data_IF_208660166320
#
_entry.id   IF_208660166320
#
_cell.length_a   1.000
_cell.length_b   1.000
_cell.length_c   1.000
_cell.angle_alpha   90.00
_cell.angle_beta   90.00
_cell.angle_gamma   90.00
#
_symmetry.space_group_name_H-M   'P 1'
#
loop_
_entity.id
_entity.type
_entity.pdbx_description
1 polymer ?
#
# COMPACT_ATOMS: atom_id res chain seq x y z
N UNK A 1 6.14 -8.94 -14.70
CA UNK A 1 7.31 -8.65 -14.17
C UNK A 1 7.17 -8.69 -12.79
N UNK A 2 7.85 -8.98 -11.37
CA UNK A 2 9.30 -8.98 -11.73
C UNK A 2 9.75 -10.45 -12.42
N UNK A 3 11.18 -10.69 -12.03
CA UNK A 3 11.57 -12.24 -12.36
C UNK A 3 13.27 -11.81 -11.45
N UNK A 4 13.26 -13.14 -11.27
CA UNK A 4 15.07 -13.50 -10.69
C UNK A 4 15.80 -14.43 -11.58
N UNK A 5 16.77 -14.28 -12.22
CA UNK A 5 17.82 -15.45 -12.67
C UNK A 5 18.82 -15.61 -11.92
N UNK A 6 18.78 -16.98 -11.06
CA UNK A 6 20.17 -17.39 -9.65
C UNK A 6 20.66 -18.94 -10.35
N UNK A 7 21.52 -18.47 -11.40
CA UNK A 7 22.40 -19.86 -12.11
C UNK A 7 21.25 -20.46 -13.30
N UNK A 8 20.84 -21.45 -12.95
CA UNK A 8 19.53 -21.93 -13.43
C UNK A 8 18.08 -22.11 -13.17
N UNK A 9 18.14 -21.46 -11.89
CA UNK A 9 16.82 -21.04 -10.98
C UNK A 9 16.19 -19.70 -12.05
N UNK A 10 15.10 -19.96 -12.76
CA UNK A 10 14.37 -18.46 -13.14
C UNK A 10 12.95 -18.59 -12.35
N UNK A 11 13.07 -17.75 -11.74
CA UNK A 11 11.45 -17.43 -11.28
C UNK A 11 10.76 -15.96 -11.46
N UNK A 12 9.30 -16.05 -11.04
CA UNK A 12 8.65 -14.80 -11.62
C UNK A 12 7.77 -14.94 -10.26
N UNK A 13 6.67 -13.87 -9.86
CA UNK A 13 6.17 -13.51 -8.74
C UNK A 13 6.84 -12.84 -7.85
N UNK A 14 6.46 -11.90 -7.50
CA UNK A 14 7.44 -11.25 -6.12
C UNK A 14 7.26 -11.90 -5.08
N UNK A 15 6.13 -12.82 -4.83
CA UNK A 15 6.25 -13.61 -3.36
C UNK A 15 7.12 -14.79 -3.75
N UNK A 16 7.32 -15.35 -5.10
CA UNK A 16 7.92 -16.60 -5.07
C UNK A 16 9.37 -16.27 -4.80
N UNK A 17 10.00 -15.18 -5.57
CA UNK A 17 11.16 -14.60 -5.76
C UNK A 17 11.83 -14.32 -4.44
N UNK A 18 10.81 -13.46 -3.39
CA UNK A 18 11.54 -13.08 -2.16
C UNK A 18 11.26 -13.98 -0.95
N UNK A 19 10.36 -15.38 -1.40
CA UNK A 19 10.46 -16.39 -0.34
C UNK A 19 11.74 -17.55 -0.65
N UNK A 20 12.13 -17.48 -2.05
CA UNK A 20 13.48 -18.04 -2.37
C UNK A 20 14.48 -17.48 -1.97
N UNK A 21 15.02 -16.36 -1.83
CA UNK A 21 15.72 -15.19 -1.53
C UNK A 21 15.72 -15.57 0.12
N UNK A 22 14.72 -15.61 0.91
CA UNK A 22 13.91 -15.75 2.48
C UNK A 22 14.52 -17.04 2.70
N UNK A 23 14.42 -18.38 1.63
CA UNK A 23 15.01 -19.92 2.27
C UNK A 23 16.59 -19.49 2.06
N UNK A 24 17.16 -18.73 1.03
CA UNK A 24 18.74 -19.34 0.73
C UNK A 24 19.35 -18.59 1.56
N UNK A 25 18.60 -17.15 2.74
CA UNK A 25 19.54 -16.70 3.43
C UNK A 25 18.61 -16.80 5.09
N UNK A 26 18.13 -17.83 5.13
CA UNK A 26 17.21 -18.32 6.48
C UNK A 26 16.70 -17.13 7.00
N UNK A 27 16.14 -16.29 6.36
CA UNK A 27 14.55 -15.16 6.56
C UNK A 27 13.86 -15.59 6.66
N UNK A 28 12.97 -16.84 6.86
CA UNK A 28 11.84 -17.54 6.45
C UNK A 28 11.38 -18.10 7.85
N UNK A 29 10.02 -17.78 8.43
CA UNK A 29 9.40 -18.58 9.52
C UNK A 29 10.20 -19.71 10.58
N UNK A 30 10.61 -19.93 11.05
CA UNK A 30 11.67 -21.03 12.05
C UNK A 30 10.14 -21.72 12.47
N UNK A 31 9.14 -21.20 13.49
CA UNK A 31 8.36 -21.72 13.94
C UNK A 31 7.15 -21.60 13.01
N UNK A 32 6.56 -22.69 13.30
CA UNK A 32 5.07 -22.79 12.76
C UNK A 32 4.25 -21.27 13.37
N UNK A 33 4.39 -20.55 14.02
CA UNK A 33 3.53 -19.45 14.88
C UNK A 33 4.14 -18.68 14.05
N UNK A 34 5.55 -18.72 13.53
CA UNK A 34 6.34 -17.27 12.81
C UNK A 34 5.74 -17.62 11.27
N UNK A 35 5.44 -19.17 10.52
CA UNK A 35 5.26 -19.17 9.75
C UNK A 35 3.66 -18.60 9.14
N UNK A 36 2.86 -18.96 10.12
CA UNK A 36 1.38 -18.53 9.99
C UNK A 36 1.49 -17.13 10.34
N UNK A 37 2.31 -16.68 10.50
CA UNK A 37 1.80 -15.50 10.93
C UNK A 37 2.90 -14.71 9.50
N UNK A 38 3.52 -15.05 8.62
CA UNK A 38 4.32 -14.80 7.78
C UNK A 38 3.24 -14.76 6.72
N UNK A 39 2.54 -15.55 6.65
CA UNK A 39 1.53 -16.18 5.73
C UNK A 39 0.35 -14.96 5.51
N UNK A 40 0.15 -14.74 6.98
CA UNK A 40 -0.98 -13.91 7.21
C UNK A 40 -0.98 -12.38 6.34
N UNK A 41 0.72 -11.93 7.02
CA UNK A 41 1.25 -10.72 6.79
C UNK A 41 1.53 -10.37 5.10
N UNK A 42 1.89 -11.80 3.90
CA UNK A 42 2.12 -11.21 3.07
C UNK A 42 1.00 -10.96 2.19
N UNK A 43 -0.01 -12.12 2.76
CA UNK A 43 -1.88 -11.79 2.11
C UNK A 43 -1.80 -11.14 1.90
N UNK A 44 -2.30 -10.40 3.44
CA UNK A 44 -2.36 -8.60 3.75
C UNK A 44 -2.03 -7.68 2.82
N UNK A 45 -0.47 -8.10 3.09
CA UNK A 45 0.04 -6.81 2.43
C UNK A 45 -0.17 -6.66 0.70
N UNK A 46 -0.69 -7.63 0.36
CA UNK A 46 -0.82 -7.69 -1.30
C UNK A 46 -2.24 -7.34 -1.47
N UNK A 47 -3.35 -7.60 -0.76
CA UNK A 47 -4.73 -6.77 -0.52
C UNK A 47 -4.46 -5.87 -0.41
N UNK A 48 -3.60 -4.98 0.62
CA UNK A 48 -3.49 -3.77 1.23
C UNK A 48 -3.15 -2.89 -0.35
N UNK A 49 -2.01 -3.55 -0.96
CA UNK A 49 -1.12 -2.65 -1.85
C UNK A 49 -2.17 -2.65 -2.84
N UNK A 50 -3.32 -3.94 -3.76
CA UNK A 50 -4.05 -3.77 -4.78
C UNK A 50 -4.87 -3.00 -4.46
N UNK A 51 -5.32 -2.57 -3.13
CA UNK A 51 -6.32 -1.30 -2.94
C UNK A 51 -5.49 0.08 -3.36
N UNK A 52 -4.25 -0.07 -2.89
CA UNK A 52 -4.03 1.76 -3.24
C UNK A 52 -3.34 1.27 -4.98
N UNK A 53 -3.50 -0.06 -5.50
CA UNK A 53 -3.15 0.27 -6.95
C UNK A 53 -4.59 0.92 -7.69
N UNK A 54 -5.42 0.15 -7.11
CA UNK A 54 -6.71 0.52 -8.08
C UNK A 54 -7.12 1.72 -7.70
N UNK A 55 -6.82 2.71 -6.56
CA UNK A 55 -7.27 3.71 -5.97
C UNK A 55 -6.42 4.84 -7.47
N UNK A 56 -5.06 4.32 -7.52
CA UNK A 56 -3.92 5.18 -8.49
C UNK A 56 -4.00 5.39 -9.41
N UNK A 57 -4.72 3.71 -10.36
CA UNK A 57 -5.27 3.77 -11.99
C UNK A 57 -6.51 4.39 -12.13
N UNK A 58 -7.49 4.62 -11.38
CA UNK A 58 -8.51 4.94 -11.79
C UNK A 58 -8.28 6.46 -12.07
N UNK A 59 -9.60 6.55 -13.47
CA UNK A 59 -9.11 7.92 -14.10
C UNK A 59 -10.04 8.54 -13.21
N UNK A 60 -10.82 8.68 -12.77
CA UNK A 60 -11.43 9.73 -11.41
C UNK A 60 -10.58 9.77 -10.18
N UNK A 61 -9.58 9.64 -10.03
CA UNK A 61 -8.37 9.93 -8.70
C UNK A 61 -8.20 11.13 -8.89
N UNK A 62 -8.22 11.92 -10.06
CA UNK A 62 -7.65 13.21 -10.07
C UNK A 62 -8.75 14.46 -9.72
N UNK A 63 -10.19 14.29 -9.76
CA UNK A 63 -11.14 14.83 -9.72
C UNK A 63 -11.39 15.22 -8.68
N UNK A 64 -10.67 14.79 -7.54
CA UNK A 64 -10.92 15.04 -5.81
C UNK A 64 -9.39 15.81 -5.55
N UNK A 65 -8.79 16.34 -6.77
CA UNK A 65 -7.81 17.19 -5.89
C UNK A 65 -7.86 18.39 -5.87
N UNK A 66 -8.16 19.07 -5.20
CA UNK A 66 -8.64 20.61 -4.96
C UNK A 66 -8.14 21.34 -5.60
N UNK A 67 -8.87 21.44 -6.81
CA UNK A 67 -8.73 23.10 -7.57
C UNK A 67 -8.80 24.25 -6.59
N UNK A 68 -7.96 24.44 -6.25
CA UNK A 68 -7.56 25.83 -5.38
C UNK A 68 -7.50 26.56 -6.76
N UNK A 69 -8.78 26.62 -7.58
CA UNK A 69 -8.90 27.20 -8.85
C UNK A 69 -10.35 27.44 -9.27
N UNK A 70 -11.20 28.37 -8.54
CA UNK A 70 -12.37 28.94 -8.76
C UNK A 70 -13.26 28.22 -9.40
N UNK A 71 -14.16 27.75 -8.45
CA UNK A 71 -15.32 26.81 -8.58
C UNK A 71 -16.25 27.95 -8.56
N UNK A 72 -16.44 28.62 -10.22
CA UNK A 72 -17.99 29.51 -9.86
C UNK A 72 -18.95 27.88 -10.04
N UNK A 73 -19.98 28.37 -9.35
CA UNK A 73 -21.01 28.10 -8.97
C UNK A 73 -21.97 28.36 -9.60
N UNK A 74 -22.90 27.49 -10.82
CA UNK A 74 -23.89 28.07 -11.38
C UNK A 74 -25.13 28.27 -10.36
N UNK A 75 -25.43 29.38 -10.97
CA UNK A 75 -27.22 29.39 -10.19
C UNK A 75 -28.08 28.58 -11.06
N UNK A 76 -28.93 27.89 -10.13
CA UNK A 76 -30.43 27.23 -11.09
C UNK A 76 -31.21 27.99 -11.59
N UNK A 77 -31.26 27.92 -12.93
CA UNK A 77 -32.40 28.30 -13.56
C UNK A 77 -33.87 27.70 -13.38
N UNK A 78 -34.66 28.16 -13.05
CA UNK A 78 -35.82 27.12 -12.85
C UNK A 78 -36.25 27.10 -14.80
N UNK A 79 -37.24 25.83 -14.89
CA UNK A 79 -38.24 25.13 -15.64
C UNK A 79 -38.13 24.03 -16.45
N UNK A 80 -38.74 23.00 -16.78
CA UNK A 80 -39.39 22.58 -17.74
C UNK A 80 -39.28 20.86 -17.30
N UNK A 81 -39.89 20.33 -17.14
CA UNK A 81 -39.77 18.81 -16.32
C UNK A 81 -39.63 17.95 -18.03
N UNK A 82 -39.54 16.32 -17.72
CA UNK A 82 -39.90 14.94 -18.55
C UNK A 82 -39.88 14.01 -17.56
N UNK A 83 -40.66 13.44 -17.24
CA UNK A 83 -40.02 12.32 -16.63
C UNK A 83 -39.72 10.95 -18.09
N UNK A 84 -38.89 10.31 -17.28
CA UNK A 84 -38.70 8.88 -18.41
C UNK A 84 -38.01 8.05 -17.25
N UNK A 85 -38.59 7.20 -17.19
CA UNK A 85 -38.58 5.84 -15.94
C UNK A 85 -37.62 4.94 -16.02
N UNK A 86 -36.29 5.22 -16.00
CA UNK A 86 -34.78 4.45 -15.89
C UNK A 86 -35.05 3.40 -14.44
N UNK A 87 -35.10 1.96 -15.13
CA UNK A 87 -34.71 1.25 -14.54
C UNK A 87 -33.68 0.94 -13.77
N UNK A 88 -33.57 1.17 -12.63
CA UNK A 88 -31.96 1.11 -11.44
C UNK A 88 -32.00 -0.46 -11.61
N UNK A 89 -31.08 -1.10 -11.95
CA UNK A 89 -30.37 -2.26 -12.09
C UNK A 89 -29.39 -1.83 -10.76
N UNK A 90 -29.58 -1.88 -9.55
CA UNK A 90 -29.02 -1.68 -8.61
C UNK A 90 -27.69 -2.53 -9.01
N UNK A 91 -26.54 -2.75 -9.11
CA UNK A 91 -25.52 -2.70 -8.99
C UNK A 91 -24.71 -1.62 -7.94
N UNK A 92 -24.86 -2.16 -6.51
CA UNK A 92 -24.24 -1.19 -5.46
C UNK A 92 -22.66 -0.68 -6.28
N UNK A 93 -22.40 0.95 -6.97
CA UNK A 93 -21.01 1.30 -6.95
C UNK A 93 -21.30 3.06 -6.64
N UNK A 94 -20.15 2.92 -5.94
CA UNK A 94 -20.30 4.01 -5.07
C UNK A 94 -19.65 5.30 -6.14
N UNK A 95 -20.97 6.59 -6.25
CA UNK A 95 -20.17 7.88 -7.05
C UNK A 95 -18.91 7.98 -7.76
N UNK A 96 -18.13 7.53 -8.80
CA UNK A 96 -17.11 7.63 -8.94
C UNK A 96 -16.06 8.92 -8.44
N UNK A 97 -16.63 10.00 -8.43
CA UNK A 97 -15.88 11.30 -7.95
C UNK A 97 -15.61 11.29 -6.30
N UNK A 98 -16.14 10.29 -5.66
CA UNK A 98 -15.38 10.51 -4.15
C UNK A 98 -14.62 9.50 -3.31
N UNK A 99 -14.19 9.10 -4.23
CA UNK A 99 -13.08 7.54 -3.77
C UNK A 99 -12.08 7.77 -2.80
N UNK A 100 -10.95 9.05 -3.74
CA UNK A 100 -9.82 8.80 -2.61
C UNK A 100 -10.17 10.05 -1.55
N UNK A 101 -11.58 10.86 -0.79
CA UNK A 101 -11.66 11.50 0.40
C UNK A 101 -12.45 9.54 1.32
N UNK A 102 -12.70 8.97 0.66
CA UNK A 102 -13.68 7.60 1.08
C UNK A 102 -12.30 6.74 1.33
N UNK A 103 -11.48 6.71 0.56
CA UNK A 103 -10.24 6.04 0.79
C UNK A 103 -9.49 6.33 1.91
N UNK A 104 -9.15 7.59 2.15
CA UNK A 104 -8.28 8.38 3.44
C UNK A 104 -9.08 7.62 4.62
N UNK A 105 -10.73 7.45 4.86
CA UNK A 105 -11.12 7.38 6.09
C UNK A 105 -10.98 6.12 6.43
N UNK A 106 -10.53 4.82 5.16
CA UNK A 106 -10.31 3.56 5.56
C UNK A 106 -8.80 3.35 6.23
N UNK A 107 -8.39 4.32 6.16
CA UNK A 107 -6.45 4.58 6.37
C UNK A 107 -6.07 4.08 7.46
N UNK A 108 -7.16 5.12 8.60
CA UNK A 108 -6.65 4.51 10.00
C UNK A 108 -6.74 3.15 10.85
N UNK A 109 -8.36 2.64 10.43
CA UNK A 109 -8.69 1.23 10.37
C UNK A 109 -7.49 0.30 10.29
N UNK A 110 -6.99 0.28 9.06
CA UNK A 110 -5.96 -0.90 8.09
C UNK A 110 -4.69 -0.44 9.11
N UNK A 111 -4.39 0.87 9.41
CA UNK A 111 -3.41 1.43 10.47
C UNK A 111 -3.21 0.50 11.56
N UNK A 112 -4.63 0.66 12.46
CA UNK A 112 -5.01 0.28 13.48
C UNK A 112 -4.65 -2.05 13.49
N UNK A 113 -4.94 -2.22 12.29
CA UNK A 113 -4.69 -3.53 12.05
C UNK A 113 -3.91 -4.13 11.81
N UNK A 114 -2.60 -3.44 11.26
CA UNK A 114 -0.91 -3.54 10.89
C UNK A 114 -0.86 -3.72 12.63
N UNK A 115 -0.77 -2.35 13.60
CA UNK A 115 -0.60 -2.24 14.72
C UNK A 115 -0.63 -3.21 15.59
N UNK A 116 -2.14 -3.87 15.38
CA UNK A 116 -2.51 -4.70 16.35
C UNK A 116 -1.61 -5.90 16.29
N UNK A 117 -1.99 -6.66 15.25
CA UNK A 117 -1.06 -7.59 14.94
C UNK A 117 0.55 -7.48 15.38
N UNK A 118 1.43 -6.42 14.98
CA UNK A 118 2.90 -6.12 15.34
C UNK A 118 2.84 -6.21 17.01
N UNK A 119 1.38 -6.08 17.65
CA UNK A 119 1.90 -5.11 18.91
C UNK A 119 3.25 -4.54 19.57
N UNK A 120 3.62 -5.72 20.37
CA UNK A 120 4.76 -5.40 21.65
C UNK A 120 6.24 -5.76 20.45
N UNK A 121 6.04 -6.45 19.47
CA UNK A 121 7.30 -7.23 18.79
C UNK A 121 8.05 -6.23 17.81
N UNK A 122 9.16 -6.92 17.83
CA UNK A 122 10.42 -6.18 16.95
C UNK A 122 9.64 -6.84 15.34
N UNK A 123 9.45 -7.32 15.42
CA UNK A 123 8.98 -7.63 14.07
C UNK A 123 7.68 -8.48 13.79
N UNK A 124 7.26 -8.01 12.26
CA UNK A 124 6.00 -8.92 11.86
C UNK A 124 5.55 -10.29 12.18
N UNK A 125 6.32 -10.94 11.68
CA UNK A 125 6.76 -12.53 12.05
C UNK A 125 6.95 -13.18 13.56
N UNK A 126 7.92 -12.36 14.43
CA UNK A 126 8.42 -12.90 15.63
C UNK A 126 9.75 -11.55 16.11
N UNK A 127 11.06 -12.36 16.92
CA UNK A 127 11.97 -11.72 16.98
C UNK A 127 12.96 -11.55 16.29
N UNK A 128 13.11 -12.06 15.14
CA UNK A 128 14.03 -12.22 14.08
C UNK A 128 13.09 -11.32 13.23
N UNK A 129 13.94 -10.70 12.27
CA UNK A 129 13.59 -9.98 11.15
C UNK A 129 13.92 -11.25 9.80
N UNK A 130 12.28 -11.37 9.11
CA UNK A 130 11.85 -12.55 8.03
C UNK A 130 11.55 -11.69 6.87
N UNK A 131 11.53 -12.07 5.83
CA UNK A 131 11.42 -11.65 4.31
C UNK A 131 9.86 -10.78 4.89
N UNK A 132 9.14 -10.93 5.49
CA UNK A 132 7.45 -10.14 5.28
C UNK A 132 7.85 -8.68 6.17
N UNK A 133 8.86 -8.73 6.99
CA UNK A 133 8.84 -7.18 7.29
C UNK A 133 9.78 -6.70 6.12
N UNK A 134 9.92 -6.52 4.97
CA UNK A 134 10.55 -5.99 4.06
C UNK A 134 8.94 -5.52 2.96
N UNK A 135 7.73 -6.80 2.99
CA UNK A 135 7.00 -6.31 2.85
C UNK A 135 5.90 -5.20 3.17
N UNK A 136 6.09 -5.29 4.58
CA UNK A 136 5.55 -4.83 5.78
C UNK A 136 5.70 -3.37 5.64
N UNK A 137 7.19 -3.12 5.65
CA UNK A 137 7.72 -2.36 5.06
C UNK A 137 7.60 -0.79 4.28
N UNK A 138 7.46 -1.46 2.97
CA UNK A 138 7.33 -0.69 1.82
C UNK A 138 5.91 -0.60 1.73
N UNK A 139 5.05 -1.32 2.41
CA UNK A 139 3.18 -0.91 1.87
C UNK A 139 3.16 0.28 3.22
N UNK A 140 3.91 -0.15 4.13
CA UNK A 140 3.43 1.19 5.43
C UNK A 140 4.64 2.20 4.84
N UNK A 141 5.41 2.66 4.38
CA UNK A 141 6.32 3.13 3.79
C UNK A 141 5.24 4.42 2.30
N UNK A 142 4.46 3.21 1.52
CA UNK A 142 3.78 3.88 0.53
C UNK A 142 2.38 4.37 0.94
N UNK A 143 1.95 3.92 2.01
CA UNK A 143 0.98 4.34 2.80
C UNK A 143 1.18 6.20 3.65
N UNK A 144 2.72 5.50 3.99
CA UNK A 144 3.21 7.42 4.54
C UNK A 144 3.23 8.24 3.69
N UNK A 145 4.32 7.70 2.35
CA UNK A 145 4.19 8.84 1.13
C UNK A 145 2.95 9.35 1.01
N UNK A 146 1.50 8.47 0.70
CA UNK A 146 0.22 8.76 -0.01
C UNK A 146 -0.38 9.39 1.68
N UNK A 147 -0.55 9.45 2.52
CA UNK A 147 -1.09 10.68 3.41
C UNK A 147 0.26 10.52 4.74
N UNK A 148 0.81 11.45 5.04
CA UNK A 148 1.83 11.65 5.71
C UNK A 148 1.85 11.57 7.29
N UNK A 149 0.69 11.62 7.63
CA UNK A 149 0.34 11.64 9.16
C UNK A 149 -0.88 10.44 9.25
N UNK A 150 -0.70 9.14 8.51
CA UNK A 150 -1.38 8.22 8.59
C UNK A 150 -0.67 7.33 9.91
N UNK A 151 0.30 7.56 10.33
CA UNK A 151 0.94 6.46 11.51
C UNK A 151 1.13 7.34 12.70
N UNK A 152 1.00 8.74 12.71
CA UNK A 152 0.85 9.07 13.64
C UNK A 152 0.45 8.75 14.99
N UNK A 153 -0.38 8.13 14.80
CA UNK A 153 -1.66 7.55 16.21
C UNK A 153 -0.86 6.54 16.16
N UNK A 154 0.02 5.98 15.71
CA UNK A 154 0.75 4.55 15.65
C UNK A 154 2.09 4.31 16.44
N UNK A 155 2.51 4.53 17.13
CA UNK A 155 4.38 4.87 17.56
C UNK A 155 4.88 3.52 17.03
N UNK A 156 4.19 2.23 17.47
CA UNK A 156 4.73 0.80 17.40
C UNK A 156 5.16 0.92 15.48
N UNK A 157 4.44 1.07 14.48
CA UNK A 157 4.32 1.77 13.51
C UNK A 157 5.65 2.22 13.07
N UNK A 158 5.80 3.10 13.86
CA UNK A 158 6.91 4.13 13.55
C UNK A 158 8.44 3.83 13.98
N UNK A 159 8.31 2.83 15.08
CA UNK A 159 9.23 2.62 15.73
C UNK A 159 9.65 1.30 14.70
N UNK A 160 8.54 0.75 14.08
CA UNK A 160 9.05 -0.41 13.45
C UNK A 160 9.74 0.34 12.03
N UNK A 161 9.58 1.25 11.51
CA UNK A 161 9.57 2.05 10.21
C UNK A 161 11.26 2.41 10.55
N UNK A 162 11.58 2.84 11.59
CA UNK A 162 12.93 3.20 11.76
C UNK A 162 13.87 2.64 12.21
N UNK A 163 13.32 1.67 12.94
CA UNK A 163 14.30 0.39 12.99
C UNK A 163 15.01 -0.95 11.86
N UNK A 164 13.96 -0.87 11.05
CA UNK A 164 14.11 -1.17 9.57
C UNK A 164 15.03 -0.41 8.53
N UNK A 165 15.04 1.16 8.79
CA UNK A 165 15.58 1.87 8.12
C UNK A 165 17.03 2.12 8.60
N UNK A 166 17.06 1.63 10.31
CA UNK A 166 18.07 1.65 11.01
C UNK A 166 18.97 0.30 10.57
N UNK A 167 18.59 -0.77 10.30
CA UNK A 167 19.46 -1.66 9.75
C UNK A 167 20.78 -1.39 8.79
N UNK A 168 21.75 -1.68 9.18
CA UNK A 168 23.34 -1.73 8.73
C UNK A 168 23.26 -1.60 7.07
N UNK A 169 22.77 -2.45 6.73
CA UNK A 169 22.87 -3.03 5.06
C UNK A 169 21.67 -2.29 4.40
N UNK A 170 20.57 -2.07 4.79
CA UNK A 170 19.56 -1.29 4.51
C UNK A 170 20.06 0.62 4.27
N UNK A 171 20.28 0.95 5.51
CA UNK A 171 20.84 2.50 5.90
C UNK A 171 21.64 3.11 4.57
N UNK A 172 22.67 2.13 4.37
CA UNK A 172 23.68 2.35 3.66
C UNK A 172 23.17 1.71 2.19
N UNK A 173 22.46 1.17 1.66
CA UNK A 173 21.40 1.38 0.72
C UNK A 173 20.58 2.16 0.25
N UNK A 174 19.61 2.74 0.85
CA UNK A 174 19.11 3.91 1.02
C UNK A 174 19.93 4.96 0.89
N UNK A 175 20.91 5.12 0.84
CA UNK A 175 21.60 6.06 0.87
C UNK A 175 22.91 6.32 -0.42
N UNK A 176 22.40 5.24 -1.18
CA UNK A 176 23.71 4.44 -2.12
C UNK A 176 22.85 5.18 -3.75
N UNK A 177 23.14 4.81 -5.01
CA UNK A 177 22.48 5.42 -5.87
C UNK A 177 22.15 4.97 -7.17
N UNK A 178 21.91 3.41 -5.83
CA UNK A 178 20.90 2.02 -6.57
C UNK A 178 19.43 2.11 -5.73
N UNK A 179 19.16 3.01 -4.61
CA UNK A 179 17.87 3.00 -4.07
C UNK A 179 17.17 4.28 -4.98
N UNK A 180 16.25 3.52 -5.09
CA UNK A 180 14.64 4.20 -5.77
C UNK A 180 13.93 3.68 -4.84
N UNK A 181 13.03 5.46 -4.49
CA UNK A 181 12.18 5.64 -3.88
C UNK A 181 10.87 6.10 -4.50
N UNK A 182 11.15 6.61 -5.77
CA UNK A 182 10.15 7.36 -6.64
C UNK A 182 10.69 7.00 -8.13
N UNK A 183 9.81 6.82 -9.18
CA UNK A 183 7.61 6.85 -8.67
C UNK A 183 7.84 5.47 -8.28
N UNK A 184 6.84 5.62 -7.26
CA UNK A 184 5.85 4.01 -7.20
C UNK A 184 5.03 2.92 -7.93
N UNK A 185 4.87 4.00 -9.15
CA UNK A 185 3.91 3.70 -10.02
C UNK A 185 4.29 3.97 -11.27
N UNK A 186 3.73 3.39 -12.41
CA UNK A 186 3.80 3.36 -13.53
C UNK A 186 3.48 4.59 -14.53
N UNK A 187 3.75 5.35 -15.24
CA UNK A 187 3.68 6.57 -16.04
C UNK A 187 2.21 7.15 -16.04
N UNK A 188 1.22 5.70 -16.36
CA UNK A 188 -0.13 6.07 -16.42
C UNK A 188 -0.73 5.85 -14.95
N UNK A 189 -0.67 5.63 -14.19
CA UNK A 189 -1.05 6.04 -12.94
C UNK A 189 -1.30 7.73 -12.62
N UNK A 190 -2.23 7.86 -11.58
CA UNK A 190 -2.84 9.34 -11.32
C UNK A 190 -1.74 10.24 -10.14
N UNK A 191 -0.96 8.91 -9.28
CA UNK A 191 -0.08 9.18 -8.35
C UNK A 191 1.17 8.13 -8.32
N UNK A 192 2.04 9.35 -7.59
CA UNK A 192 3.75 8.58 -7.68
C UNK A 192 3.91 8.21 -9.08
N UNK A 193 3.83 8.94 -9.85
CA UNK A 193 4.03 8.44 -11.43
C UNK A 193 4.98 8.92 -12.10
N UNK A 194 5.58 9.84 -10.84
CA UNK A 194 7.33 10.26 -11.57
C UNK A 194 8.04 10.41 -10.34
#
# INVERSE_FOLDING_TARGET
>A
LPYLIDGSHKITQSNAILRYLARKHHLDGETEEERIRADIVENQVMDTRMQLIMLCYNPDFTRTWPFLGKVAVPLPNPLLGSLSLKVVTASCSLPQEKQKPEFLKTIPEKMKLYSEFLGKRPWFAGDKVTYVDFLAYDILDQYRMFEPKCLDAFPNLRDFLARFEGLKKISAYMKSSRYIATPIFSKMAHWSNK
#
